data_IF_365125844957
#
_entry.id   IF_365125844957
#
_cell.length_a   1.000
_cell.length_b   1.000
_cell.length_c   1.000
_cell.angle_alpha   90.00
_cell.angle_beta   90.00
_cell.angle_gamma   90.00
#
_symmetry.space_group_name_H-M   'P 1'
#
loop_
_entity.id
_entity.type
_entity.pdbx_description
1 polymer ?
#
# COMPACT_ATOMS: atom_id res chain seq x y z
N UNK A 1 -45.76 -2.34 42.79
CA UNK A 1 -44.87 -2.59 41.32
C UNK A 1 -45.10 -4.62 41.60
N UNK A 2 -45.76 -4.77 40.21
CA UNK A 2 -45.91 -5.85 40.02
C UNK A 2 -45.29 -7.24 39.46
N UNK A 3 -44.98 -8.57 39.88
CA UNK A 3 -44.39 -9.25 39.33
C UNK A 3 -44.31 -9.16 38.06
N UNK A 4 -45.30 -9.34 37.10
CA UNK A 4 -45.64 -8.81 35.62
C UNK A 4 -44.24 -7.53 35.21
N UNK A 5 -44.63 -6.41 35.71
CA UNK A 5 -43.40 -5.34 35.45
C UNK A 5 -41.67 -5.62 35.94
N UNK A 6 -41.49 -6.73 36.85
CA UNK A 6 -39.96 -7.04 36.65
C UNK A 6 -39.68 -7.45 35.51
N UNK A 7 -40.28 -8.89 34.92
CA UNK A 7 -40.84 -9.85 34.02
C UNK A 7 -40.06 -9.39 33.03
N UNK A 8 -41.07 -8.35 32.81
CA UNK A 8 -40.87 -7.46 31.45
C UNK A 8 -39.85 -6.76 31.28
N UNK A 9 -39.33 -5.86 32.92
CA UNK A 9 -37.77 -5.35 32.82
C UNK A 9 -36.76 -6.29 32.53
N UNK A 10 -37.18 -7.46 32.82
CA UNK A 10 -35.80 -8.41 32.83
C UNK A 10 -35.84 -8.90 31.30
N UNK A 11 -37.02 -8.95 31.10
CA UNK A 11 -36.64 -9.18 29.21
C UNK A 11 -36.69 -8.37 28.38
N UNK A 12 -36.70 -6.82 28.63
CA UNK A 12 -36.57 -5.85 27.73
C UNK A 12 -34.71 -5.61 28.27
N UNK A 13 -34.27 -5.90 29.19
CA UNK A 13 -33.27 -6.02 29.34
C UNK A 13 -31.86 -6.60 28.90
N UNK A 14 -32.39 -7.69 28.85
CA UNK A 14 -31.69 -9.24 28.20
C UNK A 14 -31.72 -8.97 26.70
N UNK A 15 -32.56 -8.67 25.79
CA UNK A 15 -32.74 -8.28 24.74
C UNK A 15 -31.84 -7.11 24.19
N UNK A 16 -31.97 -6.10 25.32
CA UNK A 16 -30.86 -4.82 24.64
C UNK A 16 -29.38 -5.23 25.35
N UNK A 17 -28.94 -6.00 25.81
CA UNK A 17 -27.81 -6.20 26.33
C UNK A 17 -27.33 -6.95 24.98
N UNK A 18 -28.31 -8.63 24.84
CA UNK A 18 -27.85 -9.14 23.32
C UNK A 18 -27.48 -8.60 22.57
N UNK A 19 -28.36 -7.38 21.83
CA UNK A 19 -28.30 -6.49 21.05
C UNK A 19 -26.80 -5.58 20.99
N UNK A 20 -26.52 -5.12 22.36
CA UNK A 20 -25.56 -4.40 22.29
C UNK A 20 -24.06 -5.24 22.41
N UNK A 21 -24.20 -6.64 22.77
CA UNK A 21 -23.26 -7.28 22.66
C UNK A 21 -22.77 -7.91 21.13
N UNK A 22 -24.03 -8.73 20.93
CA UNK A 22 -23.86 -8.48 19.41
C UNK A 22 -23.14 -6.79 18.28
N UNK A 23 -23.50 -5.84 18.59
CA UNK A 23 -23.19 -4.77 18.07
C UNK A 23 -21.56 -4.98 18.92
N UNK A 24 -20.76 -4.98 19.67
CA UNK A 24 -19.87 -4.62 19.83
C UNK A 24 -18.68 -6.17 19.41
N UNK A 25 -19.21 -6.98 19.20
CA UNK A 25 -18.74 -8.09 18.84
C UNK A 25 -18.11 -7.98 17.24
N UNK A 26 -19.20 -7.30 16.72
CA UNK A 26 -19.42 -7.10 15.21
C UNK A 26 -18.43 -5.91 14.55
N UNK A 27 -18.24 -4.80 15.67
CA UNK A 27 -17.31 -3.59 15.74
C UNK A 27 -16.26 -4.31 15.56
N UNK A 28 -15.85 -4.96 16.48
CA UNK A 28 -14.36 -5.43 16.98
C UNK A 28 -14.13 -6.64 15.75
N UNK A 29 -14.28 -7.39 15.51
CA UNK A 29 -14.34 -8.13 14.05
C UNK A 29 -13.86 -7.40 12.81
N UNK A 30 -14.45 -6.09 12.86
CA UNK A 30 -14.26 -5.07 11.54
C UNK A 30 -13.00 -4.42 11.98
N UNK A 31 -12.67 -3.40 13.11
CA UNK A 31 -11.69 -3.36 13.23
C UNK A 31 -10.65 -3.91 13.38
N UNK A 32 -10.48 -5.47 13.85
CA UNK A 32 -9.71 -5.98 13.41
C UNK A 32 -8.75 -6.33 12.30
N UNK A 33 -9.85 -6.43 10.87
CA UNK A 33 -9.64 -6.35 9.58
C UNK A 33 -9.50 -5.02 8.85
N UNK A 34 -9.63 -4.11 9.82
CA UNK A 34 -9.34 -2.92 9.20
C UNK A 34 -7.82 -2.28 10.13
N UNK A 35 -7.74 -3.12 10.95
CA UNK A 35 -6.19 -3.05 11.36
C UNK A 35 -5.27 -4.21 10.57
N UNK A 36 -5.48 -5.25 10.39
CA UNK A 36 -4.79 -6.13 9.21
C UNK A 36 -4.50 -5.43 7.89
N UNK A 37 -5.79 -4.71 7.04
CA UNK A 37 -5.57 -4.03 5.72
C UNK A 37 -4.60 -3.09 6.50
N UNK A 38 -4.90 -2.34 7.15
CA UNK A 38 -4.03 -1.17 7.18
C UNK A 38 -2.21 -1.56 7.44
N UNK A 39 -1.97 -2.58 7.91
CA UNK A 39 -0.99 -2.94 7.76
C UNK A 39 -0.31 -3.63 6.59
N UNK A 40 -1.34 -4.30 6.14
CA UNK A 40 -0.56 -4.60 4.61
C UNK A 40 -0.25 -3.15 4.08
N UNK A 41 -1.16 -2.16 3.52
CA UNK A 41 -0.76 -1.29 3.12
C UNK A 41 0.33 -0.89 3.46
N UNK A 42 0.41 -0.10 4.86
CA UNK A 42 1.88 0.03 5.47
C UNK A 42 3.02 -0.63 4.77
N UNK A 43 2.92 -2.02 4.93
CA UNK A 43 4.04 -2.99 3.95
C UNK A 43 4.82 -2.34 2.91
N UNK A 44 3.32 -2.40 1.53
CA UNK A 44 3.23 -1.86 0.64
C UNK A 44 4.18 -1.01 0.40
N UNK A 45 3.38 0.41 1.17
CA UNK A 45 4.37 1.28 1.00
C UNK A 45 5.60 1.74 1.72
N UNK A 46 6.09 0.53 2.25
CA UNK A 46 7.27 0.83 3.02
C UNK A 46 8.19 0.25 1.81
N UNK A 47 8.06 -0.85 1.02
CA UNK A 47 8.54 -1.56 -0.16
C UNK A 47 8.48 -0.30 -0.94
N UNK A 48 7.62 0.62 -1.64
CA UNK A 48 7.90 1.30 -2.22
C UNK A 48 9.13 2.81 -2.34
N UNK A 49 9.19 2.68 -0.88
CA UNK A 49 10.11 3.85 -0.30
C UNK A 49 11.08 3.66 -0.29
N UNK A 50 11.50 1.78 0.11
CA UNK A 50 12.81 1.22 -0.06
C UNK A 50 13.61 0.99 -1.30
N UNK A 51 12.41 0.76 -2.51
CA UNK A 51 12.57 0.78 -3.76
C UNK A 51 13.47 2.52 -4.02
N UNK A 52 12.74 3.17 -4.03
CA UNK A 52 12.63 4.96 -3.92
C UNK A 52 14.33 5.23 -3.76
N UNK A 53 14.12 4.89 -2.45
CA UNK A 53 15.59 4.65 -1.23
C UNK A 53 16.61 4.72 -2.21
N UNK A 54 16.62 3.06 -2.65
CA UNK A 54 17.53 2.42 -3.27
C UNK A 54 17.65 3.05 -4.71
N UNK A 55 17.13 2.99 -5.65
CA UNK A 55 16.63 4.22 -7.15
C UNK A 55 17.64 5.34 -6.67
N UNK A 56 17.22 6.45 -5.89
CA UNK A 56 17.95 7.72 -5.26
C UNK A 56 19.74 7.18 -5.12
N UNK A 57 19.73 6.49 -4.60
CA UNK A 57 21.30 6.04 -4.12
C UNK A 57 21.98 5.71 -5.27
N UNK A 58 21.50 4.70 -6.29
CA UNK A 58 22.10 4.18 -7.33
C UNK A 58 22.06 5.66 -8.60
N UNK A 59 21.00 6.54 -8.59
CA UNK A 59 21.40 8.04 -9.34
C UNK A 59 22.02 8.93 -9.50
N UNK A 60 22.04 9.05 -7.63
CA UNK A 60 23.71 9.78 -7.66
C UNK A 60 24.44 9.50 -7.87
N UNK A 61 25.25 8.08 -8.39
CA UNK A 61 26.30 7.55 -9.34
C UNK A 61 26.55 7.70 -10.17
N UNK A 62 25.35 8.34 -10.86
CA UNK A 62 25.51 8.87 -12.56
C UNK A 62 26.23 9.77 -12.61
N UNK A 63 26.86 10.21 -13.26
CA UNK A 63 27.56 11.18 -13.53
C UNK A 63 27.25 11.81 -14.74
N UNK A 64 26.72 11.25 -15.25
CA UNK A 64 26.36 12.21 -17.25
C UNK A 64 24.77 11.27 -17.49
N UNK A 65 23.99 12.93 -18.22
CA UNK A 65 22.49 12.72 -18.27
C UNK A 65 22.85 11.73 -19.26
N UNK A 66 21.45 10.58 -19.53
CA UNK A 66 21.31 9.68 -20.68
C UNK A 66 20.14 10.31 -21.32
N UNK A 67 19.94 9.48 -22.42
CA UNK A 67 18.57 9.72 -23.12
C UNK A 67 17.69 9.65 -22.77
N UNK A 68 16.11 9.93 -22.31
CA UNK A 68 15.33 9.42 -21.14
C UNK A 68 14.78 8.68 -21.50
N UNK A 69 14.67 7.79 -22.96
CA UNK A 69 14.76 6.02 -23.06
C UNK A 69 15.66 5.40 -22.68
N UNK A 70 16.79 5.17 -22.83
CA UNK A 70 17.70 4.69 -21.80
C UNK A 70 18.07 4.87 -20.27
N UNK A 71 17.27 6.43 -19.72
CA UNK A 71 17.10 6.67 -18.75
C UNK A 71 16.33 5.56 -17.99
N UNK A 72 15.20 5.23 -18.75
CA UNK A 72 13.97 4.79 -17.98
C UNK A 72 14.22 3.10 -18.14
N UNK A 73 15.07 2.79 -19.25
CA UNK A 73 15.47 1.36 -19.58
C UNK A 73 16.61 0.72 -18.05
N UNK A 74 17.39 1.82 -17.39
CA UNK A 74 18.03 1.72 -15.97
C UNK A 74 17.52 2.21 -15.65
N UNK A 75 16.41 2.29 -15.11
CA UNK A 75 15.69 2.60 -14.17
C UNK A 75 14.88 1.42 -13.79
N UNK A 76 13.78 0.98 -14.76
CA UNK A 76 13.59 -0.25 -15.01
C UNK A 76 14.35 -1.61 -14.07
N UNK A 77 15.61 -1.61 -14.33
CA UNK A 77 16.46 -2.53 -14.00
C UNK A 77 16.84 -2.69 -12.32
N UNK A 78 16.70 -1.21 -12.05
CA UNK A 78 17.17 -0.34 -10.46
C UNK A 78 15.57 -0.80 -9.63
N UNK A 79 14.60 -0.54 -10.14
CA UNK A 79 13.68 -0.52 -9.85
C UNK A 79 13.33 -2.09 -9.09
N UNK A 80 13.47 -3.33 -10.75
CA UNK A 80 13.60 -4.74 -10.14
C UNK A 80 14.60 -5.45 -9.34
N UNK A 81 16.05 -4.68 -9.34
CA UNK A 81 16.61 -5.57 -8.52
C UNK A 81 17.33 -4.85 -7.61
N UNK A 82 16.72 -3.36 -7.07
CA UNK A 82 17.15 -3.02 -6.17
C UNK A 82 15.95 -2.42 -5.37
N UNK A 83 16.08 -3.06 -3.95
CA UNK A 83 15.34 -2.59 -2.87
C UNK A 83 15.25 -3.77 -1.22
N UNK A 84 16.16 -4.33 -1.65
CA UNK A 84 16.11 -5.77 -0.47
C UNK A 84 15.44 -6.16 -0.44
N UNK A 85 14.96 -7.41 0.66
CA UNK A 85 14.35 -8.54 0.18
C UNK A 85 12.33 -7.94 -0.01
N UNK A 86 11.92 -8.66 -0.89
CA UNK A 86 10.39 -8.23 -1.11
C UNK A 86 9.94 -9.52 0.19
N UNK A 87 8.87 -8.79 0.95
CA UNK A 87 7.95 -9.71 2.14
C UNK A 87 7.11 -10.73 1.31
N UNK A 88 7.40 -11.49 1.88
CA UNK A 88 6.16 -12.53 1.45
C UNK A 88 5.09 -12.27 1.64
N UNK A 89 3.95 -13.04 -0.12
CA UNK A 89 2.50 -12.30 -0.31
C UNK A 89 2.86 -11.08 -1.46
N UNK A 90 3.81 -10.48 -1.20
CA UNK A 90 4.01 -9.04 -2.04
C UNK A 90 4.91 -9.31 -3.33
N UNK A 91 3.72 -8.78 -4.34
CA UNK A 91 4.51 -8.86 -5.80
C UNK A 91 4.67 -7.36 -6.12
N UNK A 92 5.93 -7.14 -6.88
CA UNK A 92 6.31 -6.00 -7.84
C UNK A 92 5.90 -6.32 -9.32
N UNK A 93 5.35 -4.86 -10.15
CA UNK A 93 5.11 -5.19 -11.34
C UNK A 93 5.85 -3.14 -11.70
N UNK A 94 6.35 -3.69 -12.55
CA UNK A 94 7.04 -1.82 -13.41
C UNK A 94 5.95 -2.17 -14.73
N UNK A 95 5.40 -0.75 -14.97
CA UNK A 95 4.53 -0.89 -16.24
C UNK A 95 4.67 0.36 -16.90
N UNK A 96 4.66 1.16 -18.18
CA UNK A 96 5.33 2.12 -18.53
C UNK A 96 4.22 3.03 -18.44
N UNK A 97 4.33 4.64 -17.57
CA UNK A 97 4.10 5.27 -17.61
C UNK A 97 3.44 5.99 -18.87
N UNK A 98 1.95 6.10 -19.30
CA UNK A 98 1.82 6.85 -20.82
C UNK A 98 2.21 8.43 -19.78
N UNK A 99 3.41 8.95 -20.95
CA UNK A 99 3.79 10.14 -20.52
C UNK A 99 4.77 10.62 -21.78
N UNK A 100 4.62 11.67 -22.59
CA UNK A 100 5.18 12.39 -23.51
C UNK A 100 6.34 12.26 -23.80
N UNK A 101 7.31 11.06 -24.12
CA UNK A 101 8.80 10.81 -23.96
C UNK A 101 9.34 11.35 -22.87
N UNK A 102 9.17 11.31 -22.43
CA UNK A 102 9.79 11.45 -20.47
C UNK A 102 10.08 9.86 -20.16
N UNK A 103 9.12 9.04 -20.46
CA UNK A 103 9.99 7.71 -20.04
C UNK A 103 9.62 7.23 -18.77
N UNK A 104 8.43 7.78 -17.77
CA UNK A 104 7.93 7.51 -16.65
C UNK A 104 7.66 6.20 -16.67
N UNK A 105 7.82 5.19 -14.99
CA UNK A 105 7.38 3.95 -15.13
C UNK A 105 6.72 3.92 -13.84
N UNK A 106 5.35 2.75 -13.89
CA UNK A 106 4.44 2.71 -12.73
C UNK A 106 5.23 1.57 -11.53
N UNK A 107 5.58 1.70 -10.84
CA UNK A 107 5.84 0.38 -9.89
C UNK A 107 4.81 0.29 -9.19
N UNK A 108 4.20 -0.61 -9.21
CA UNK A 108 3.31 -1.50 -8.59
C UNK A 108 3.19 -2.29 -7.37
N UNK A 109 2.93 -2.31 -6.41
CA UNK A 109 3.45 -2.85 -5.24
C UNK A 109 1.64 -3.78 -5.22
N UNK A 110 1.39 -5.01 -4.71
CA UNK A 110 0.15 -5.78 -4.57
C UNK A 110 0.56 -6.80 -3.00
N UNK A 111 -0.75 -6.99 -2.34
CA UNK A 111 -1.20 -7.80 -1.94
C UNK A 111 -2.03 -8.16 -1.38
N UNK A 112 -2.71 -9.44 -1.47
CA UNK A 112 -4.10 -9.92 -0.94
C UNK A 112 -5.35 -8.54 -1.77
N UNK A 113 -5.31 -8.82 -2.79
CA UNK A 113 -5.63 -7.69 -3.56
C UNK A 113 -6.01 -6.09 -3.05
N UNK A 114 -4.97 -5.80 -2.41
CA UNK A 114 -4.50 -4.52 -1.79
C UNK A 114 -3.25 -4.16 -3.08
N UNK A 115 -3.68 -2.79 -3.35
CA UNK A 115 -2.42 -2.32 -4.68
C UNK A 115 -1.75 -1.24 -4.00
N UNK A 116 -0.90 -0.83 -4.39
CA UNK A 116 0.21 0.97 -4.08
C UNK A 116 0.70 1.10 -5.36
N UNK A 117 0.64 2.30 -6.05
CA UNK A 117 1.36 2.55 -7.41
C UNK A 117 2.25 3.86 -6.70
N UNK A 118 3.21 3.62 -7.55
CA UNK A 118 3.94 5.36 -7.43
C UNK A 118 4.76 5.12 -8.93
N UNK A 119 4.73 6.49 -9.45
CA UNK A 119 5.68 6.91 -10.79
C UNK A 119 6.38 7.49 -10.04
N UNK A 120 7.17 6.93 -11.33
CA UNK A 120 8.74 7.18 -11.55
C UNK A 120 9.20 7.79 -12.61
N UNK A 121 9.82 8.92 -12.73
CA UNK A 121 10.55 9.64 -13.80
C UNK A 121 11.57 10.21 -13.82
N UNK A 122 12.34 9.54 -15.07
CA UNK A 122 13.80 9.73 -15.13
C UNK A 122 14.42 10.91 -15.29
N UNK A 123 13.53 11.71 -15.75
CA UNK A 123 13.98 13.47 -15.35
C UNK A 123 13.91 14.06 -14.19
N UNK A 124 12.92 13.36 -13.13
CA UNK A 124 13.06 13.84 -11.54
C UNK A 124 14.00 12.82 -10.65
N UNK A 125 14.20 11.99 -11.03
CA UNK A 125 16.00 12.01 -10.52
C UNK A 125 17.01 12.60 -11.18
N UNK A 126 17.06 13.57 -11.94
CA UNK A 126 17.99 13.53 -12.67
C UNK A 126 18.77 12.98 -14.12
N UNK A 127 18.22 12.18 -14.19
CA UNK A 127 18.73 11.03 -15.06
C UNK A 127 19.09 11.02 -16.84
N UNK A 128 17.62 12.41 -17.10
CA UNK A 128 18.31 12.97 -18.18
C UNK A 128 16.99 14.26 -18.23
N UNK A 129 17.46 15.10 -19.45
CA UNK A 129 16.83 16.34 -19.70
C UNK A 129 15.09 16.12 -20.51
N UNK A 130 14.18 16.73 -20.02
CA UNK A 130 13.29 16.79 -20.94
C UNK A 130 13.15 17.57 -21.82
#
# INVERSE_FOLDING_TARGET
>A
MTLVEVMVSSVVFALAANGSAQLWGSAMAWNHRAEQRQELLSQLDLVLLQRERALRVAAAGVTAPMSCGAAAAWMDLQLSAAGGPVPEGVTLTTDAGETDGAGALWLTATADGLERKRLFAPAAHGLCRP
#
